data_IF_075168796485
#
_entry.id   IF_075168796485
#
_cell.length_a   1.000
_cell.length_b   1.000
_cell.length_c   1.000
_cell.angle_alpha   90.00
_cell.angle_beta   90.00
_cell.angle_gamma   90.00
#
_symmetry.space_group_name_H-M   'P 1'
#
loop_
_entity.id
_entity.type
_entity.pdbx_description
1 polymer ?
#
# COMPACT_ATOMS: atom_id res chain seq x y z
N UNK A 1 56.96 9.62 -32.26
CA UNK A 1 57.37 10.80 -33.17
C UNK A 1 57.02 12.43 -32.47
N UNK A 2 58.15 12.80 -32.27
CA UNK A 2 59.53 12.98 -32.02
C UNK A 2 60.40 14.06 -31.32
N UNK A 3 60.54 13.40 -30.44
CA UNK A 3 62.47 14.10 -29.77
C UNK A 3 62.39 15.09 -30.35
N UNK A 4 62.79 16.43 -29.52
CA UNK A 4 63.99 17.14 -29.68
C UNK A 4 65.03 17.67 -28.85
N UNK A 5 66.27 16.93 -29.10
CA UNK A 5 67.46 17.31 -27.83
C UNK A 5 68.12 18.64 -28.14
N UNK A 6 69.22 18.89 -26.84
CA UNK A 6 70.38 19.36 -26.95
C UNK A 6 70.58 20.20 -26.13
N UNK A 7 71.29 20.93 -25.16
CA UNK A 7 72.70 20.35 -25.13
C UNK A 7 73.25 21.00 -24.21
N UNK A 8 74.25 20.42 -23.20
CA UNK A 8 75.10 20.72 -22.01
C UNK A 8 76.42 21.85 -23.05
N UNK A 9 77.14 22.56 -22.32
CA UNK A 9 78.20 23.36 -22.70
C UNK A 9 78.65 23.89 -21.00
N UNK A 10 79.95 22.80 -20.84
CA UNK A 10 80.68 23.31 -20.10
C UNK A 10 81.23 24.32 -20.50
N UNK A 11 81.68 25.32 -19.82
CA UNK A 11 82.95 26.12 -20.31
C UNK A 11 83.86 26.26 -18.78
N UNK A 12 84.81 26.35 -19.11
CA UNK A 12 86.18 26.17 -17.84
C UNK A 12 86.52 27.16 -16.88
N UNK A 13 86.71 26.73 -15.44
CA UNK A 13 87.25 27.76 -14.16
C UNK A 13 88.73 27.31 -14.94
N UNK A 14 89.22 29.15 -14.48
CA UNK A 14 90.70 29.12 -14.70
C UNK A 14 91.00 30.82 -13.99
N UNK A 15 90.72 31.32 -12.73
CA UNK A 15 91.95 31.27 -11.96
C UNK A 15 93.11 32.55 -12.30
N UNK A 16 92.67 33.11 -11.46
CA UNK A 16 93.43 34.45 -11.43
C UNK A 16 93.51 35.25 -10.48
N UNK A 17 93.90 35.95 -9.53
CA UNK A 17 94.03 36.34 -8.37
C UNK A 17 93.56 37.47 -7.88
N UNK A 18 92.60 37.90 -6.88
CA UNK A 18 92.69 39.10 -6.28
C UNK A 18 93.12 40.93 -6.20
N UNK A 19 92.31 41.78 -6.80
CA UNK A 19 92.69 43.31 -5.90
C UNK A 19 91.06 43.67 -6.24
N UNK A 20 91.10 44.64 -5.17
CA UNK A 20 89.78 45.60 -5.23
C UNK A 20 88.24 45.09 -4.34
N UNK A 21 88.13 45.28 -2.77
CA UNK A 21 87.46 45.03 -1.84
C UNK A 21 85.90 45.51 -2.72
N UNK A 22 85.22 45.56 -3.53
CA UNK A 22 83.73 45.72 -3.66
C UNK A 22 82.86 45.63 -2.46
N UNK A 23 82.28 46.52 -2.01
CA UNK A 23 81.75 46.49 -0.70
C UNK A 23 80.12 46.35 -1.26
N UNK A 24 80.06 45.03 -1.37
CA UNK A 24 79.00 44.23 -1.70
C UNK A 24 78.34 44.73 0.22
N UNK A 25 76.71 44.72 0.49
CA UNK A 25 75.77 45.18 1.01
C UNK A 25 75.59 43.69 1.94
N UNK A 26 76.40 42.27 1.90
CA UNK A 26 76.42 41.60 2.36
C UNK A 26 77.98 41.37 3.72
N UNK A 27 78.78 42.31 3.22
CA UNK A 27 80.26 42.50 4.23
C UNK A 27 79.75 43.74 4.90
N UNK A 28 78.68 44.41 5.29
CA UNK A 28 78.85 45.13 6.48
C UNK A 28 77.69 44.04 7.53
N UNK A 29 77.78 44.47 8.74
CA UNK A 29 77.51 43.78 10.13
C UNK A 29 76.21 43.57 10.31
N UNK A 30 75.25 42.53 10.22
CA UNK A 30 74.11 42.63 10.17
C UNK A 30 73.77 43.17 11.62
N UNK A 31 72.80 44.12 12.26
CA UNK A 31 71.95 44.43 13.49
C UNK A 31 71.46 42.97 13.58
N UNK A 32 72.00 42.78 15.09
CA UNK A 32 71.34 41.41 15.50
C UNK A 32 69.66 41.73 15.63
N UNK A 33 68.73 41.44 14.86
CA UNK A 33 67.28 41.89 14.97
C UNK A 33 66.34 40.99 16.58
N UNK A 34 66.46 41.67 17.60
CA UNK A 34 66.05 41.44 18.47
C UNK A 34 64.33 40.53 18.50
N UNK A 35 63.64 39.73 18.30
CA UNK A 35 62.18 39.86 18.23
C UNK A 35 61.30 39.89 19.02
N UNK A 36 62.07 40.19 20.04
CA UNK A 36 61.10 40.54 21.21
C UNK A 36 61.46 42.08 22.27
N UNK A 37 62.25 43.04 20.95
CA UNK A 37 62.52 44.65 21.69
C UNK A 37 62.25 45.34 20.75
N UNK A 38 62.25 44.67 19.67
CA UNK A 38 62.32 45.63 17.86
C UNK A 38 61.03 45.22 17.31
N UNK A 39 59.86 46.11 17.51
CA UNK A 39 58.46 45.65 16.74
C UNK A 39 59.27 45.84 14.94
N UNK A 40 58.86 44.55 14.80
CA UNK A 40 59.15 44.75 13.10
C UNK A 40 58.93 45.65 12.27
N UNK A 41 59.76 46.35 11.87
CA UNK A 41 58.86 47.94 10.66
C UNK A 41 58.79 46.96 9.56
N UNK A 42 57.12 47.31 9.55
CA UNK A 42 56.24 46.59 8.33
C UNK A 42 57.13 47.08 6.78
N UNK A 43 57.51 45.77 6.26
CA UNK A 43 58.19 46.18 4.80
C UNK A 43 56.54 47.29 4.22
N UNK A 44 56.59 47.89 3.20
CA UNK A 44 55.75 48.31 2.23
C UNK A 44 55.07 47.14 1.86
N UNK A 45 53.67 46.72 1.79
CA UNK A 45 53.57 45.38 1.46
C UNK A 45 54.26 45.10 0.24
N UNK A 46 54.83 44.01 -0.03
CA UNK A 46 55.63 43.93 -1.07
C UNK A 46 53.88 43.28 -2.10
N UNK A 47 54.43 43.67 -3.61
CA UNK A 47 53.33 43.21 -4.66
C UNK A 47 52.94 41.91 -4.08
N UNK A 48 53.56 40.69 -4.30
CA UNK A 48 53.87 39.61 -3.98
C UNK A 48 53.03 39.34 -2.40
N UNK A 49 52.67 40.15 -1.86
CA UNK A 49 52.39 39.67 -0.36
C UNK A 49 50.66 40.20 -0.72
N UNK A 50 50.29 40.99 -1.35
CA UNK A 50 49.36 41.57 -1.60
C UNK A 50 48.59 40.45 -2.83
N UNK A 51 48.86 39.65 -3.59
CA UNK A 51 48.68 38.82 -4.42
C UNK A 51 48.23 37.92 -3.61
N UNK A 52 49.44 37.31 -2.38
CA UNK A 52 48.74 36.17 -1.22
C UNK A 52 48.04 36.36 -0.73
N UNK A 53 47.64 37.34 -0.56
CA UNK A 53 46.53 37.67 0.21
C UNK A 53 45.39 37.66 -0.62
N UNK A 54 45.29 37.83 -2.17
CA UNK A 54 44.09 37.92 -3.26
C UNK A 54 43.63 36.89 -3.49
N UNK A 55 44.87 35.77 -3.35
CA UNK A 55 44.70 34.54 -4.00
C UNK A 55 44.03 33.76 -2.64
N UNK A 56 44.32 33.81 -1.35
CA UNK A 56 44.25 33.33 -0.07
C UNK A 56 42.48 33.62 0.41
N UNK A 57 41.93 35.23 -0.15
CA UNK A 57 40.76 35.57 0.02
C UNK A 57 39.64 34.50 -1.51
N UNK A 58 40.58 34.36 -2.48
CA UNK A 58 39.71 33.72 -3.66
C UNK A 58 39.59 32.27 -3.39
N UNK A 59 41.03 31.59 -2.52
CA UNK A 59 40.61 30.12 -2.25
C UNK A 59 39.13 29.96 -0.83
N UNK A 60 39.68 30.79 -0.06
CA UNK A 60 38.16 31.23 1.16
C UNK A 60 36.55 31.11 0.13
N UNK A 61 36.70 31.89 -0.63
CA UNK A 61 35.37 32.30 -1.28
C UNK A 61 34.65 30.86 -2.04
N UNK A 62 35.73 30.53 -2.59
CA UNK A 62 35.87 28.78 -4.00
C UNK A 62 35.65 28.11 -2.52
N UNK A 63 36.28 27.77 -1.18
CA UNK A 63 35.75 26.83 -0.56
C UNK A 63 34.44 27.02 0.48
N UNK A 64 33.72 28.09 0.58
CA UNK A 64 32.20 28.97 0.59
C UNK A 64 31.49 28.37 -0.83
N UNK A 65 32.31 28.33 -1.82
CA UNK A 65 30.84 27.99 -2.91
C UNK A 65 30.90 26.88 -2.88
N UNK A 66 31.77 25.89 -3.22
CA UNK A 66 32.11 24.29 -2.85
C UNK A 66 30.80 23.65 -1.93
N UNK A 67 31.08 24.78 -0.21
CA UNK A 67 30.18 24.24 0.81
C UNK A 67 28.65 24.20 0.54
N UNK A 68 28.45 25.44 -0.13
CA UNK A 68 26.75 25.86 -0.29
C UNK A 68 26.46 24.74 -1.50
N UNK A 69 27.78 24.16 -3.07
CA UNK A 69 26.82 23.46 -3.50
C UNK A 69 26.77 21.95 -3.05
N UNK A 70 27.62 21.62 -1.70
CA UNK A 70 27.68 20.41 -1.21
C UNK A 70 26.16 20.35 -0.34
N UNK A 71 25.81 21.72 0.30
CA UNK A 71 25.00 21.82 1.22
C UNK A 71 23.75 21.78 0.06
N UNK A 72 23.26 22.17 -0.93
CA UNK A 72 22.31 21.57 -1.96
C UNK A 72 22.08 20.82 -2.25
N UNK A 73 22.98 20.16 -2.55
CA UNK A 73 23.46 18.42 -2.97
C UNK A 73 23.08 17.77 -2.20
N UNK A 74 23.39 18.08 -0.39
CA UNK A 74 22.72 17.27 0.61
C UNK A 74 21.17 17.28 0.75
N UNK A 75 20.98 18.63 0.41
CA UNK A 75 18.94 18.53 0.84
C UNK A 75 18.47 18.26 -0.12
N UNK A 76 19.22 17.68 -1.51
CA UNK A 76 18.03 17.36 -2.66
C UNK A 76 18.49 16.00 -2.82
N UNK A 77 19.50 15.42 -2.12
CA UNK A 77 19.62 13.86 -2.41
C UNK A 77 19.71 13.31 -1.43
N UNK A 78 19.97 13.78 -0.26
CA UNK A 78 20.13 12.82 1.06
C UNK A 78 18.74 13.21 2.56
N UNK A 79 18.49 14.82 2.36
CA UNK A 79 17.51 15.30 3.67
C UNK A 79 16.20 14.91 2.21
N UNK A 80 14.91 13.95 3.21
CA UNK A 80 13.93 13.70 2.87
C UNK A 80 13.25 13.37 4.11
N UNK A 81 12.51 14.14 4.49
CA UNK A 81 12.04 13.85 5.91
C UNK A 81 11.31 12.05 5.63
N UNK A 82 10.83 12.11 4.62
CA UNK A 82 10.50 10.40 4.28
C UNK A 82 11.15 9.22 4.47
N UNK A 83 12.49 9.17 4.41
CA UNK A 83 13.60 8.79 3.90
C UNK A 83 15.02 8.55 5.17
N UNK A 84 14.33 9.74 6.45
CA UNK A 84 15.24 9.24 7.27
C UNK A 84 14.48 8.58 8.31
N UNK A 85 15.63 7.67 8.75
CA UNK A 85 15.33 6.23 9.80
C UNK A 85 14.63 6.90 11.42
N UNK A 86 15.16 7.81 11.37
CA UNK A 86 14.60 8.08 12.73
C UNK A 86 13.51 8.74 12.76
N UNK A 87 12.75 9.87 11.86
CA UNK A 87 11.75 10.39 11.84
C UNK A 87 10.55 9.17 11.01
N UNK A 88 10.84 8.17 10.56
CA UNK A 88 10.08 7.06 10.71
C UNK A 88 9.83 6.43 11.70
N UNK A 89 11.02 5.96 12.71
CA UNK A 89 10.57 5.66 14.15
C UNK A 89 9.94 6.56 14.98
N UNK A 90 10.43 8.01 14.80
CA UNK A 90 9.26 8.67 15.78
C UNK A 90 7.91 9.02 15.35
N UNK A 91 7.50 8.57 13.75
CA UNK A 91 6.58 8.60 13.57
C UNK A 91 5.57 7.59 13.73
N UNK A 92 6.36 6.15 13.42
CA UNK A 92 5.97 4.84 14.03
C UNK A 92 5.38 4.93 15.62
N UNK A 93 6.14 5.41 16.22
CA UNK A 93 6.13 5.98 17.77
C UNK A 93 4.72 6.39 18.21
N UNK A 94 4.92 7.91 17.44
CA UNK A 94 3.62 8.54 17.48
C UNK A 94 2.32 7.43 17.17
N UNK A 95 2.39 6.93 16.06
CA UNK A 95 1.16 5.90 16.02
C UNK A 95 0.88 4.74 16.92
N UNK A 96 2.21 4.37 17.86
CA UNK A 96 2.22 3.52 18.52
C UNK A 96 1.71 4.05 19.80
N UNK A 97 2.21 5.10 20.15
CA UNK A 97 1.82 5.63 21.85
C UNK A 97 0.23 5.60 21.40
N UNK A 98 -0.26 6.36 19.96
CA UNK A 98 -1.49 6.63 20.27
C UNK A 98 -2.29 5.38 20.62
N UNK A 99 -2.16 4.94 19.67
CA UNK A 99 -2.54 3.34 19.92
C UNK A 99 -2.82 2.27 21.28
N UNK A 100 -1.85 2.81 22.17
CA UNK A 100 -1.72 2.23 23.06
C UNK A 100 -2.56 3.60 24.29
N UNK A 101 -2.49 4.65 24.58
CA UNK A 101 -3.18 5.56 24.63
C UNK A 101 -4.86 5.02 24.76
N UNK A 102 -4.84 5.04 23.55
CA UNK A 102 -6.61 4.63 22.95
C UNK A 102 -6.84 3.01 23.71
N UNK A 103 -5.92 2.30 23.59
CA UNK A 103 -6.21 0.97 24.23
C UNK A 103 -6.38 1.08 25.71
N UNK A 104 -5.60 2.03 26.74
CA UNK A 104 -5.30 2.19 27.85
C UNK A 104 -6.77 2.54 28.02
N UNK A 105 -7.41 3.97 27.16
CA UNK A 105 -8.63 4.36 27.28
C UNK A 105 -9.84 3.41 27.40
N UNK A 106 -9.67 2.23 26.41
CA UNK A 106 -10.56 1.26 26.16
C UNK A 106 -10.75 0.48 27.33
N UNK A 107 -9.68 0.05 27.95
CA UNK A 107 -9.23 -1.00 29.16
C UNK A 107 -10.48 0.30 30.40
N UNK A 108 -9.77 1.08 30.54
CA UNK A 108 -10.75 2.26 31.81
C UNK A 108 -12.23 2.39 31.11
N UNK A 109 -12.79 2.29 29.86
CA UNK A 109 -14.11 2.38 29.80
C UNK A 109 -14.34 1.61 28.69
N UNK A 110 -15.21 0.63 28.56
CA UNK A 110 -15.79 -0.95 27.80
C UNK A 110 -16.74 -0.25 26.76
N UNK A 111 -17.30 1.45 27.28
CA UNK A 111 -18.10 1.90 26.13
C UNK A 111 -17.69 2.25 24.78
N UNK A 112 -16.10 2.58 25.19
CA UNK A 112 -15.17 2.89 24.36
C UNK A 112 -14.89 2.01 23.20
N UNK A 113 -14.99 0.78 23.82
CA UNK A 113 -14.34 -0.83 22.78
C UNK A 113 -15.80 -0.72 21.52
N UNK A 114 -17.22 -0.54 21.94
CA UNK A 114 -18.71 -0.93 21.60
C UNK A 114 -18.99 0.38 20.54
N UNK A 115 -18.32 1.82 20.94
CA UNK A 115 -18.34 2.98 20.33
C UNK A 115 -17.07 2.40 18.57
N UNK A 116 -15.66 1.89 19.48
CA UNK A 116 -15.01 1.75 18.24
C UNK A 116 -15.50 0.60 17.29
N UNK A 117 -16.48 -1.03 18.30
CA UNK A 117 -16.51 -1.39 17.08
C UNK A 117 -17.88 -1.31 15.99
N UNK A 118 -18.75 -0.40 16.96
CA UNK A 118 -19.93 0.50 15.52
C UNK A 118 -19.10 1.30 14.28
N UNK A 119 -18.14 1.91 14.63
CA UNK A 119 -17.93 2.46 13.34
C UNK A 119 -16.61 1.79 12.73
N UNK A 120 -16.07 0.44 13.22
CA UNK A 120 -15.48 -0.39 11.83
C UNK A 120 -16.72 -1.00 11.30
N UNK A 121 -18.01 -0.90 11.83
CA UNK A 121 -19.09 -1.59 10.63
C UNK A 121 -19.50 -0.99 9.56
N UNK A 122 -19.94 -1.43 8.22
CA UNK A 122 -20.34 -0.98 6.85
C UNK A 122 -21.17 0.01 7.47
N UNK A 123 -20.55 1.12 6.01
CA UNK A 123 -21.68 2.45 6.34
C UNK A 123 -23.14 2.49 6.40
N UNK A 124 -23.87 1.41 5.77
CA UNK A 124 -25.01 0.95 6.13
C UNK A 124 -26.06 1.27 7.31
N UNK A 125 -24.86 0.41 8.42
CA UNK A 125 -25.39 0.02 9.51
C UNK A 125 -24.28 1.33 10.51
N UNK A 126 -22.84 1.54 9.91
CA UNK A 126 -22.45 1.83 11.36
C UNK A 126 -23.03 3.92 11.58
N UNK A 127 -23.61 4.42 10.34
CA UNK A 127 -24.06 5.96 9.94
C UNK A 127 -25.32 5.81 11.12
N UNK A 128 -26.38 5.01 11.03
CA UNK A 128 -27.79 4.95 11.25
C UNK A 128 -27.42 5.00 13.05
N UNK A 129 -26.58 3.73 13.22
CA UNK A 129 -26.37 3.38 15.20
C UNK A 129 -25.27 4.79 15.45
N UNK A 130 -24.29 5.24 14.60
CA UNK A 130 -23.51 6.39 15.75
C UNK A 130 -24.30 7.54 15.82
N UNK A 131 -25.48 8.20 14.47
CA UNK A 131 -26.39 9.16 14.83
C UNK A 131 -27.34 8.55 16.10
N UNK A 132 -27.59 7.47 16.12
CA UNK A 132 -28.59 7.12 17.19
C UNK A 132 -28.31 7.42 18.84
N UNK A 133 -26.80 6.87 18.53
CA UNK A 133 -25.42 6.97 19.84
C UNK A 133 -25.66 8.74 20.13
N UNK A 134 -24.91 9.44 19.11
CA UNK A 134 -25.06 10.92 19.05
C UNK A 134 -26.63 11.19 19.74
N UNK A 135 -27.54 10.93 19.58
CA UNK A 135 -28.76 11.22 20.07
C UNK A 135 -29.11 11.22 21.46
N UNK A 136 -28.66 9.87 21.91
CA UNK A 136 -28.69 9.26 23.48
C UNK A 136 -27.37 9.79 24.15
N UNK A 137 -26.31 10.46 23.59
CA UNK A 137 -25.23 10.87 24.04
C UNK A 137 -25.49 12.39 24.76
N UNK A 138 -26.23 12.86 23.47
CA UNK A 138 -27.07 14.90 23.71
C UNK A 138 -27.90 15.03 24.89
N UNK A 139 -28.21 12.98 24.85
CA UNK A 139 -29.84 13.89 26.16
C UNK A 139 -29.01 14.07 27.52
N UNK A 140 -27.74 13.85 27.78
CA UNK A 140 -26.79 14.09 29.01
C UNK A 140 -26.50 13.09 30.25
N UNK A 141 -27.23 12.24 29.73
CA UNK A 141 -27.69 10.73 30.77
C UNK A 141 -26.18 9.40 30.62
N UNK A 142 -25.57 10.13 31.41
CA UNK A 142 -24.08 9.19 31.21
C UNK A 142 -24.78 7.52 32.11
N UNK A 143 -25.37 7.14 32.65
CA UNK A 143 -25.37 6.05 33.01
C UNK A 143 -26.16 5.68 32.11
N UNK A 144 -27.87 6.03 31.92
CA UNK A 144 -28.51 5.61 30.66
C UNK A 144 -27.70 5.03 28.81
N UNK A 145 -26.81 6.12 29.20
CA UNK A 145 -25.71 5.93 27.80
C UNK A 145 -25.28 4.61 27.91
N UNK A 146 -24.39 4.57 28.75
CA UNK A 146 -23.65 3.29 28.98
C UNK A 146 -24.45 1.95 29.08
N UNK A 147 -25.40 2.24 29.64
CA UNK A 147 -26.14 1.03 29.71
C UNK A 147 -27.43 0.29 28.26
N UNK A 148 -27.78 1.61 27.60
CA UNK A 148 -28.12 1.35 26.22
C UNK A 148 -26.40 0.79 25.22
N UNK A 149 -25.63 1.47 25.06
CA UNK A 149 -24.47 0.53 24.68
C UNK A 149 -23.99 -1.39 24.94
N UNK A 150 -24.16 -1.20 26.65
CA UNK A 150 -23.85 -2.59 26.71
C UNK A 150 -24.94 -3.32 26.87
N UNK A 151 -26.20 -2.90 26.72
CA UNK A 151 -27.99 -3.69 27.41
C UNK A 151 -28.00 -3.90 25.27
N UNK A 152 -28.23 -2.65 24.84
CA UNK A 152 -28.91 -2.89 23.14
C UNK A 152 -27.94 -2.93 22.00
N UNK A 153 -26.90 -2.19 21.86
CA UNK A 153 -25.49 -1.90 20.97
C UNK A 153 -24.91 -3.26 20.90
N UNK A 154 -24.51 -3.63 21.79
CA UNK A 154 -23.30 -4.88 21.93
C UNK A 154 -24.09 -6.14 21.47
N UNK A 155 -25.36 -6.36 21.98
CA UNK A 155 -26.03 -7.67 21.55
C UNK A 155 -26.57 -7.44 20.06
N UNK A 156 -26.99 -6.34 19.76
CA UNK A 156 -27.30 -6.18 18.09
C UNK A 156 -25.75 -6.22 17.16
N UNK A 157 -24.61 -6.32 17.65
CA UNK A 157 -23.64 -6.39 17.21
C UNK A 157 -23.15 -8.20 17.15
N UNK A 158 -23.58 -8.73 18.17
CA UNK A 158 -23.21 -10.15 18.48
C UNK A 158 -24.30 -10.44 17.47
N UNK A 159 -25.44 -10.38 17.42
CA UNK A 159 -26.23 -11.08 16.42
C UNK A 159 -25.87 -10.88 14.98
N UNK A 160 -25.75 -9.42 14.99
CA UNK A 160 -25.43 -9.52 13.16
C UNK A 160 -23.53 -9.99 12.53
N UNK A 161 -23.14 -10.41 13.92
CA UNK A 161 -21.97 -11.57 13.53
C UNK A 161 -22.56 -12.95 13.25
N UNK A 162 -23.36 -13.17 14.12
CA UNK A 162 -24.74 -14.39 14.06
C UNK A 162 -24.96 -14.50 12.85
N UNK A 163 -25.69 -13.63 12.13
CA UNK A 163 -26.40 -13.42 10.96
C UNK A 163 -25.18 -13.12 9.66
N UNK A 164 -24.31 -12.41 9.54
CA UNK A 164 -22.89 -13.04 8.78
C UNK A 164 -22.42 -14.13 8.88
N UNK A 165 -22.20 -14.83 10.06
CA UNK A 165 -21.47 -16.65 9.88
C UNK A 165 -22.47 -17.30 9.18
N UNK A 166 -23.85 -17.25 9.24
CA UNK A 166 -25.06 -17.82 8.98
C UNK A 166 -25.27 -17.72 6.87
N UNK A 167 -25.23 -16.41 6.64
CA UNK A 167 -24.67 -15.94 5.59
C UNK A 167 -23.95 -16.55 4.46
N UNK A 168 -22.98 -16.96 5.14
CA UNK A 168 -21.37 -17.31 4.37
C UNK A 168 -21.45 -18.64 4.64
N UNK A 169 -21.93 -19.72 3.29
CA UNK A 169 -21.55 -21.10 3.95
C UNK A 169 -20.06 -21.56 3.48
N UNK A 170 -19.39 -22.25 4.08
CA UNK A 170 -18.15 -23.31 4.12
C UNK A 170 -17.82 -22.90 2.45
N UNK A 171 -18.48 -23.75 1.67
CA UNK A 171 -18.74 -23.36 0.34
C UNK A 171 -18.44 -22.49 -0.67
N UNK A 172 -19.47 -21.22 -0.32
CA UNK A 172 -19.39 -19.98 -0.44
C UNK A 172 -18.59 -19.60 -0.31
N UNK A 173 -17.84 -19.62 0.97
CA UNK A 173 -16.00 -19.33 1.47
C UNK A 173 -15.24 -20.02 0.81
N UNK A 174 -15.28 -21.48 0.22
CA UNK A 174 -14.53 -21.62 -0.58
C UNK A 174 -14.54 -21.17 -2.13
N UNK A 175 -15.82 -20.69 -2.78
CA UNK A 175 -15.88 -20.05 -4.28
C UNK A 175 -15.02 -18.28 -4.26
N UNK A 176 -15.38 -18.24 -2.74
CA UNK A 176 -14.64 -16.73 -2.80
C UNK A 176 -13.12 -17.01 -2.52
N UNK A 177 -12.90 -18.06 -2.65
CA UNK A 177 -11.27 -18.10 -2.60
C UNK A 177 -10.81 -18.37 -4.00
N UNK A 178 -11.17 -18.45 -4.96
CA UNK A 178 -10.98 -18.38 -6.47
C UNK A 178 -10.42 -17.03 -6.80
N UNK A 179 -9.75 -16.98 -7.68
CA UNK A 179 -8.93 -15.84 -8.15
C UNK A 179 -9.72 -14.75 -8.81
N UNK A 180 -9.96 -13.55 -8.02
CA UNK A 180 -10.95 -12.22 -8.30
C UNK A 180 -12.71 -12.42 -7.75
N UNK A 181 -12.92 -13.79 -6.82
CA UNK A 181 -14.44 -13.70 -6.36
C UNK A 181 -14.11 -13.48 -4.79
N UNK A 182 -13.26 -12.83 -4.44
CA UNK A 182 -12.73 -12.15 -3.07
C UNK A 182 -14.21 -11.00 -2.31
N UNK A 183 -14.78 -10.71 -3.50
CA UNK A 183 -15.62 -9.81 -3.40
C UNK A 183 -16.95 -10.17 -2.91
N UNK A 184 -16.92 -11.55 -3.01
CA UNK A 184 -18.33 -12.42 -2.61
C UNK A 184 -18.61 -12.48 -1.22
N UNK A 185 -17.38 -12.05 -0.24
CA UNK A 185 -17.43 -12.06 1.01
C UNK A 185 -17.61 -10.80 1.35
N UNK A 186 -17.81 -9.46 0.75
CA UNK A 186 -18.31 -8.68 1.15
C UNK A 186 -19.51 -7.94 -0.03
N UNK A 187 -20.16 -8.94 -0.68
CA UNK A 187 -21.19 -8.76 -1.13
C UNK A 187 -22.49 -7.80 -0.69
N UNK A 188 -22.69 -7.61 0.78
CA UNK A 188 -23.44 -6.57 1.28
C UNK A 188 -23.05 -5.22 1.55
N UNK A 189 -21.89 -5.11 0.83
CA UNK A 189 -21.17 -3.67 1.22
C UNK A 189 -21.08 -3.31 -0.22
N UNK A 190 -21.20 -3.55 -1.34
CA UNK A 190 -20.51 -3.54 -2.66
C UNK A 190 -21.59 -2.40 -3.58
N UNK A 191 -21.22 -1.28 -4.26
CA UNK A 191 -21.87 -0.60 -5.34
C UNK A 191 -22.55 -1.76 -6.18
N UNK A 192 -23.53 -0.89 -7.20
CA UNK A 192 -23.56 -1.60 -8.10
C UNK A 192 -22.84 -1.61 -9.22
N UNK A 193 -22.00 -0.80 -9.91
CA UNK A 193 -20.72 -1.12 -10.81
C UNK A 193 -19.73 -2.38 -9.81
N UNK A 194 -19.34 -2.43 -8.95
CA UNK A 194 -19.09 -3.31 -8.29
C UNK A 194 -19.64 -4.81 -8.54
N UNK A 195 -20.96 -4.95 -8.40
CA UNK A 195 -21.57 -6.51 -8.17
C UNK A 195 -21.57 -6.70 -9.95
N UNK A 196 -21.35 -5.72 -11.14
CA UNK A 196 -21.52 -5.78 -12.25
C UNK A 196 -20.23 -6.62 -12.50
N UNK A 197 -19.02 -5.82 -11.85
CA UNK A 197 -17.62 -6.37 -12.50
C UNK A 197 -17.80 -7.90 -11.69
N UNK A 198 -18.18 -8.09 -10.46
CA UNK A 198 -17.97 -9.49 -9.54
C UNK A 198 -19.21 -10.38 -10.62
N UNK A 199 -19.84 -9.90 -11.14
CA UNK A 199 -20.85 -10.57 -11.74
C UNK A 199 -20.23 -11.48 -12.95
N UNK A 200 -19.65 -10.08 -13.80
CA UNK A 200 -18.81 -11.21 -14.25
C UNK A 200 -17.20 -11.35 -14.36
N UNK A 201 -16.65 -11.78 -13.76
CA UNK A 201 -15.96 -12.23 -12.87
C UNK A 201 -16.66 -14.10 -12.31
N UNK A 202 -17.74 -13.91 -11.97
CA UNK A 202 -18.45 -15.69 -11.73
C UNK A 202 -18.94 -15.96 -13.35
N UNK A 203 -19.55 -15.23 -14.10
CA UNK A 203 -19.54 -15.76 -14.93
C UNK A 203 -18.29 -16.32 -16.01
N UNK A 204 -17.11 -15.68 -16.02
CA UNK A 204 -15.76 -15.80 -16.79
C UNK A 204 -15.78 -17.46 -16.07
N UNK A 205 -15.72 -17.74 -14.18
CA UNK A 205 -15.40 -18.86 -13.83
C UNK A 205 -16.50 -19.51 -13.91
N UNK A 206 -17.56 -19.87 -13.95
CA UNK A 206 -18.04 -20.54 -14.67
C UNK A 206 -18.11 -21.14 -16.01
N UNK A 207 -17.55 -20.13 -17.28
CA UNK A 207 -17.13 -20.37 -18.46
C UNK A 207 -15.93 -21.27 -17.88
N UNK A 208 -15.00 -20.85 -17.37
CA UNK A 208 -13.89 -21.66 -17.29
C UNK A 208 -14.11 -23.24 -16.42
N UNK A 209 -15.10 -23.51 -15.61
CA UNK A 209 -15.36 -24.94 -15.11
C UNK A 209 -16.02 -25.66 -16.13
N UNK A 210 -16.79 -24.79 -17.12
CA UNK A 210 -17.25 -25.56 -18.32
C UNK A 210 -16.44 -26.08 -19.19
N UNK A 211 -15.23 -24.86 -19.95
CA UNK A 211 -14.24 -25.66 -20.58
C UNK A 211 -13.26 -26.69 -20.18
N UNK A 212 -13.38 -26.89 -18.56
CA UNK A 212 -12.37 -27.56 -18.17
C UNK A 212 -13.38 -29.12 -17.71
N UNK A 213 -14.82 -28.69 -17.65
CA UNK A 213 -15.39 -30.28 -17.88
C UNK A 213 -15.94 -30.58 -19.10
N UNK A 214 -15.62 -30.08 -20.47
CA UNK A 214 -15.93 -30.05 -21.81
C UNK A 214 -14.25 -30.87 -22.57
N UNK A 215 -13.75 -30.07 -21.76
CA UNK A 215 -12.01 -30.74 -22.33
C UNK A 215 -11.67 -31.80 -22.32
N UNK A 216 -12.17 -33.12 -21.16
CA UNK A 216 -12.76 -34.60 -21.91
C UNK A 216 -13.77 -34.78 -22.82
N UNK A 217 -14.27 -34.39 -23.33
CA UNK A 217 -15.36 -34.36 -23.93
C UNK A 217 -15.56 -34.33 -25.76
N UNK A 218 -14.63 -33.53 -26.12
CA UNK A 218 -13.95 -33.56 -27.21
C UNK A 218 -12.68 -34.25 -27.90
N UNK A 219 -12.28 -34.83 -27.48
CA UNK A 219 -10.84 -35.98 -27.64
C UNK A 219 -11.73 -37.13 -28.71
N UNK A 220 -13.86 -37.04 -28.54
CA UNK A 220 -14.00 -38.37 -29.16
C UNK A 220 -14.84 -37.68 -29.77
N UNK A 221 -15.07 -38.56 -31.17
CA UNK A 221 -16.45 -37.80 -31.84
C UNK A 221 -17.58 -38.24 -31.72
N UNK A 222 -17.94 -39.19 -30.56
CA UNK A 222 -19.19 -39.93 -30.53
C UNK A 222 -19.49 -39.08 -29.47
N UNK A 223 -19.75 -37.98 -28.42
CA UNK A 223 -19.55 -37.35 -27.62
C UNK A 223 -21.96 -37.84 -26.96
N UNK A 224 -21.95 -38.56 -26.18
CA UNK A 224 -23.20 -39.20 -25.43
C UNK A 224 -23.60 -37.75 -24.53
N UNK A 225 -25.24 -37.94 -24.64
CA UNK A 225 -26.18 -36.85 -24.28
C UNK A 225 -25.55 -36.87 -22.76
N UNK A 226 -25.25 -38.35 -22.48
CA UNK A 226 -25.36 -38.61 -20.60
C UNK A 226 -23.84 -37.42 -20.48
N UNK A 227 -22.79 -37.83 -21.13
CA UNK A 227 -21.78 -36.86 -20.69
C UNK A 227 -21.83 -35.08 -21.13
N UNK A 228 -22.62 -34.64 -21.97
CA UNK A 228 -23.11 -33.17 -22.12
C UNK A 228 -23.79 -33.10 -20.31
N UNK A 229 -24.94 -33.89 -20.42
CA UNK A 229 -25.07 -33.71 -19.22
C UNK A 229 -24.36 -33.91 -17.50
N UNK A 230 -23.17 -34.40 -17.62
CA UNK A 230 -21.94 -34.47 -16.39
C UNK A 230 -21.27 -33.15 -16.60
N UNK A 231 -21.09 -32.46 -17.92
CA UNK A 231 -20.19 -31.55 -17.83
C UNK A 231 -21.15 -30.23 -17.16
N UNK A 232 -22.63 -30.52 -17.85
CA UNK A 232 -23.64 -29.46 -16.36
C UNK A 232 -23.67 -29.63 -15.46
N UNK A 233 -23.87 -30.70 -14.73
CA UNK A 233 -23.91 -31.21 -13.44
C UNK A 233 -22.88 -30.53 -12.52
N UNK A 234 -21.60 -30.26 -13.36
CA UNK A 234 -20.36 -29.87 -12.73
C UNK A 234 -20.15 -28.36 -12.53
N UNK A 235 -20.79 -27.61 -13.67
CA UNK A 235 -21.52 -26.31 -13.49
C UNK A 235 -22.51 -25.79 -12.77
N UNK A 236 -23.31 -26.74 -12.99
CA UNK A 236 -24.36 -26.60 -11.79
C UNK A 236 -24.02 -26.76 -10.66
N UNK A 237 -23.12 -27.61 -10.22
CA UNK A 237 -22.34 -27.75 -8.23
C UNK A 237 -21.65 -26.57 -8.14
N UNK A 238 -20.70 -26.12 -8.95
CA UNK A 238 -20.26 -24.72 -8.89
C UNK A 238 -21.60 -23.37 -8.69
N UNK A 239 -22.73 -23.20 -9.30
CA UNK A 239 -23.89 -22.87 -9.13
C UNK A 239 -24.22 -22.67 -7.54
N UNK A 240 -24.20 -24.25 -7.28
CA UNK A 240 -24.46 -24.48 -5.78
C UNK A 240 -24.08 -24.09 -4.78
N UNK A 241 -22.96 -24.32 -5.44
CA UNK A 241 -22.05 -24.13 -4.27
C UNK A 241 -21.61 -22.55 -4.38
N UNK A 242 -22.73 -21.08 -4.25
CA UNK A 242 -22.97 -19.70 -4.64
C UNK A 242 -23.90 -19.83 -3.98
N UNK A 243 -24.66 -21.27 -3.53
CA UNK A 243 -26.32 -20.70 -3.23
C UNK A 243 -27.02 -20.26 -3.68
N UNK A 244 -27.10 -20.40 -5.37
CA UNK A 244 -27.99 -20.24 -6.45
C UNK A 244 -28.12 -21.18 -6.80
N UNK A 245 -29.64 -21.57 -7.12
CA UNK A 245 -30.52 -22.36 -7.60
C UNK A 245 -30.20 -22.14 -9.01
N UNK A 246 -29.47 -23.53 -10.01
CA UNK A 246 -29.36 -23.08 -11.34
C UNK A 246 -30.82 -23.26 -12.12
N UNK A 247 -30.84 -22.75 -13.13
CA UNK A 247 -31.94 -23.08 -13.87
C UNK A 247 -32.18 -24.34 -14.75
N UNK A 248 -33.20 -24.96 -14.18
CA UNK A 248 -33.85 -25.95 -14.63
C UNK A 248 -33.35 -27.32 -14.03
N UNK A 249 -32.58 -26.84 -12.34
CA UNK A 249 -31.73 -27.69 -11.67
C UNK A 249 -32.96 -29.08 -11.35
N UNK A 250 -34.08 -29.16 -11.24
CA UNK A 250 -35.08 -29.76 -10.68
C UNK A 250 -34.92 -31.27 -11.95
N UNK A 251 -35.02 -30.66 -12.90
CA UNK A 251 -35.29 -31.22 -14.63
C UNK A 251 -34.33 -31.92 -14.96
N UNK A 252 -32.93 -31.57 -14.69
CA UNK A 252 -32.04 -31.80 -15.11
C UNK A 252 -31.40 -33.03 -14.06
N UNK A 253 -31.24 -32.59 -12.85
CA UNK A 253 -30.86 -33.60 -11.67
C UNK A 253 -30.99 -35.27 -11.78
N UNK A 254 -29.69 -35.77 -11.47
CA UNK A 254 -30.08 -37.29 -11.50
C UNK A 254 -30.82 -37.56 -10.33
N UNK A 255 -32.01 -38.25 -10.47
CA UNK A 255 -33.17 -38.71 -9.93
C UNK A 255 -33.48 -39.90 -9.71
N UNK A 256 -33.28 -41.31 -8.57
CA UNK A 256 -33.29 -42.87 -8.31
C UNK A 256 -34.77 -42.99 -9.06
N UNK A 257 -35.56 -42.08 -9.00
CA UNK A 257 -36.86 -42.89 -9.49
C UNK A 257 -37.54 -41.83 -10.63
N UNK A 258 -36.83 -42.23 -11.61
CA UNK A 258 -37.84 -41.05 -12.59
C UNK A 258 -38.59 -41.29 -13.56
N UNK A 259 -39.26 -40.87 -14.03
CA UNK A 259 -40.72 -41.42 -14.84
C UNK A 259 -41.03 -40.97 -16.12
N UNK A 260 -40.15 -39.92 -16.25
CA UNK A 260 -39.69 -39.26 -17.70
C UNK A 260 -38.13 -38.85 -18.15
N UNK A 261 -38.34 -39.22 -19.24
CA UNK A 261 -36.60 -39.01 -19.77
C UNK A 261 -36.15 -37.95 -19.46
N UNK A 262 -35.03 -37.51 -19.62
CA UNK A 262 -33.96 -36.31 -19.39
C UNK A 262 -34.33 -35.24 -20.62
N UNK A 263 -34.93 -34.22 -20.23
CA UNK A 263 -35.23 -33.10 -21.17
C UNK A 263 -33.62 -32.96 -21.38
N UNK A 264 -32.97 -33.04 -22.66
CA UNK A 264 -31.84 -32.50 -22.74
C UNK A 264 -31.55 -31.33 -23.63
N UNK A 265 -32.68 -31.31 -24.50
CA UNK A 265 -32.56 -29.88 -24.74
C UNK A 265 -32.80 -28.70 -23.72
N UNK A 266 -32.99 -28.26 -22.46
CA UNK A 266 -32.81 -27.38 -21.20
C UNK A 266 -31.48 -27.50 -21.05
N UNK A 267 -30.85 -28.15 -21.14
CA UNK A 267 -29.35 -28.09 -20.77
C UNK A 267 -28.49 -26.56 -21.65
N UNK A 268 -28.81 -26.37 -23.04
CA UNK A 268 -28.24 -25.37 -23.79
C UNK A 268 -28.95 -24.26 -23.06
N UNK A 269 -29.71 -24.39 -22.84
CA UNK A 269 -30.73 -23.00 -22.27
C UNK A 269 -30.35 -22.49 -20.62
N UNK A 270 -30.40 -23.21 -20.02
CA UNK A 270 -29.34 -23.76 -18.76
C UNK A 270 -27.94 -22.89 -18.27
N UNK A 271 -27.09 -23.79 -19.54
CA UNK A 271 -25.96 -23.14 -19.30
C UNK A 271 -25.62 -22.14 -20.14
N UNK A 272 -26.56 -21.17 -21.03
CA UNK A 272 -26.79 -20.16 -21.51
C UNK A 272 -26.71 -19.22 -20.69
N UNK A 273 -27.58 -19.35 -19.40
CA UNK A 273 -27.86 -18.35 -18.07
C UNK A 273 -27.05 -18.38 -17.13
N UNK A 274 -26.37 -19.58 -16.98
CA UNK A 274 -24.73 -19.62 -15.84
C UNK A 274 -23.84 -19.11 -16.37
N UNK A 275 -23.76 -19.19 -17.59
CA UNK A 275 -22.56 -18.24 -18.52
C UNK A 275 -22.84 -16.79 -18.26
N UNK A 276 -23.96 -16.30 -18.03
CA UNK A 276 -24.35 -15.15 -18.59
C UNK A 276 -24.27 -13.89 -17.21
N UNK A 277 -23.79 -13.14 -17.84
CA UNK A 277 -22.82 -12.05 -16.68
C UNK A 277 -24.21 -11.40 -16.32
N UNK A 278 -25.25 -10.82 -17.27
CA UNK A 278 -26.25 -10.07 -16.66
C UNK A 278 -27.25 -11.09 -15.68
N UNK A 279 -27.58 -12.59 -16.16
CA UNK A 279 -28.12 -13.32 -15.22
C UNK A 279 -27.53 -13.53 -13.85
N UNK A 280 -26.01 -13.08 -13.88
CA UNK A 280 -25.27 -13.68 -12.27
C UNK A 280 -25.40 -12.07 -11.66
N UNK A 281 -25.53 -11.27 -12.13
CA UNK A 281 -25.66 -9.53 -11.82
C UNK A 281 -27.38 -9.36 -11.12
N UNK A 282 -28.33 -9.78 -11.83
CA UNK A 282 -29.74 -9.87 -11.00
C UNK A 282 -29.81 -10.92 -9.65
N UNK A 283 -28.93 -12.23 -9.85
CA UNK A 283 -28.82 -13.22 -8.18
C UNK A 283 -28.03 -12.72 -7.30
N UNK A 284 -26.54 -11.98 -7.66
CA UNK A 284 -26.11 -11.25 -6.93
C UNK A 284 -26.20 -10.51 -6.23
N UNK A 285 -26.94 -9.23 -6.76
CA UNK A 285 -27.92 -7.88 -6.63
C UNK A 285 -28.96 -8.27 -5.36
N UNK A 286 -29.84 -9.75 -5.81
CA UNK A 286 -30.92 -10.01 -5.26
C UNK A 286 -30.41 -10.73 -3.64
N UNK A 287 -29.85 -11.79 -3.52
CA UNK A 287 -28.56 -12.01 -2.57
C UNK A 287 -28.40 -10.78 -1.90
N UNK A 288 -27.66 -10.20 -2.53
CA UNK A 288 -27.22 -8.47 -1.45
C UNK A 288 -28.67 -7.80 -0.87
N UNK A 289 -29.57 -7.43 -1.83
CA UNK A 289 -30.26 -6.94 -0.86
C UNK A 289 -31.00 -7.94 0.00
N UNK A 290 -31.12 -9.12 0.23
CA UNK A 290 -31.40 -9.98 1.06
C UNK A 290 -30.62 -9.95 2.18
N UNK A 291 -29.40 -10.54 1.84
CA UNK A 291 -28.58 -10.37 2.94
C UNK A 291 -28.65 -9.20 4.11
N UNK A 292 -28.50 -7.70 3.30
CA UNK A 292 -28.76 -6.44 3.44
C UNK A 292 -29.61 -6.05 4.63
N UNK A 293 -30.95 -6.55 4.42
CA UNK A 293 -32.12 -6.68 4.78
C UNK A 293 -32.10 -7.48 6.35
N UNK A 294 -31.54 -8.40 5.87
CA UNK A 294 -31.20 -9.24 7.50
C UNK A 294 -30.17 -8.96 8.11
N UNK A 295 -29.24 -8.23 7.79
CA UNK A 295 -28.10 -7.30 8.70
C UNK A 295 -29.19 -6.52 9.03
N UNK A 296 -30.00 -5.57 8.71
CA UNK A 296 -30.43 -4.37 9.28
C UNK A 296 -31.33 -4.81 10.54
N UNK A 297 -32.51 -5.94 10.19
CA UNK A 297 -33.25 -6.50 11.27
C UNK A 297 -32.48 -6.99 12.46
N UNK A 298 -31.20 -7.54 11.95
CA UNK A 298 -30.30 -8.17 13.03
C UNK A 298 -30.21 -6.74 14.28
N UNK A 299 -29.51 -5.70 13.72
CA UNK A 299 -29.47 -4.08 14.41
C UNK A 299 -30.69 -3.55 14.77
N UNK A 300 -32.08 -4.23 14.63
CA UNK A 300 -33.26 -3.72 14.67
C UNK A 300 -33.31 -1.82 13.76
N UNK A 301 -32.53 -1.64 13.19
CA UNK A 301 -32.88 -0.55 12.19
C UNK A 301 -33.98 -1.11 10.97
N UNK A 302 -34.43 -2.05 11.02
CA UNK A 302 -36.19 -2.26 9.94
C UNK A 302 -37.09 -2.60 10.97
#
# INVERSE_FOLDING_TARGET
MAVSKFTLHNAPTTGGSNEAAVVFPWNTPKKAVNPYLDPAEVAPESALSNLIALYAADNEQEQLRRETLSDEVWERYFFNESRDPVQREIEQDRLISHAKTAREQQRFNPDLVIIADVGAQPAHISKPLLERIKYFHSLGRAKAYSRYLRETIRPCLERLERVRDSQVSASFRFMASHDGLEGLLVLPEMNQDQVKRLSTLVAAHMSMCLDAACGDLFVSDDVKPEEIRQAWERVAAEAMRLEVIPPAFEQLRRKKRRRKPVPYELIPPSLARMLCADWWCRKLWQMRCEWREEQLRAVCLV
#
